data_IF_680099463562
#
_entry.id   IF_680099463562
#
_cell.length_a   1.000
_cell.length_b   1.000
_cell.length_c   1.000
_cell.angle_alpha   90.00
_cell.angle_beta   90.00
_cell.angle_gamma   90.00
#
_symmetry.space_group_name_H-M   'P 1'
#
loop_
_entity.id
_entity.type
_entity.pdbx_description
1 polymer ?
#
# COMPACT_ATOMS: atom_id res chain seq x y z
N UNK A 1 -39.07 34.99 5.98
CA UNK A 1 -40.18 35.25 7.33
C UNK A 1 -40.77 34.44 7.87
N UNK A 2 -40.10 33.79 8.86
CA UNK A 2 -40.77 32.66 9.38
C UNK A 2 -42.26 33.32 10.15
N UNK A 3 -42.75 32.04 10.22
CA UNK A 3 -43.77 32.14 11.18
C UNK A 3 -44.03 30.75 11.80
N UNK A 4 -44.08 30.77 12.90
CA UNK A 4 -44.06 29.37 13.53
C UNK A 4 -46.00 28.88 14.19
N UNK A 5 -46.48 27.61 14.01
CA UNK A 5 -47.51 27.89 15.01
C UNK A 5 -47.54 25.74 15.85
N UNK A 6 -47.15 26.15 16.81
CA UNK A 6 -47.46 25.12 17.68
C UNK A 6 -49.19 24.71 18.23
N UNK A 7 -49.66 23.50 18.15
CA UNK A 7 -51.16 23.36 18.83
C UNK A 7 -51.16 22.02 19.47
N UNK A 8 -51.04 21.73 20.57
CA UNK A 8 -51.07 20.41 21.13
C UNK A 8 -52.54 19.94 21.03
N UNK A 9 -52.84 18.55 21.25
CA UNK A 9 -53.36 17.32 22.03
C UNK A 9 -55.01 17.88 22.26
N UNK A 10 -55.67 16.70 21.83
CA UNK A 10 -56.97 16.50 22.93
C UNK A 10 -57.26 15.02 22.64
N UNK A 11 -57.17 14.02 23.70
CA UNK A 11 -57.59 12.67 24.08
C UNK A 11 -59.10 12.61 24.53
N UNK A 12 -59.27 11.35 23.45
CA UNK A 12 -60.38 10.33 24.58
C UNK A 12 -60.91 9.29 23.88
N UNK A 13 -60.23 8.11 24.55
CA UNK A 13 -61.26 7.04 25.13
C UNK A 13 -62.18 6.86 24.34
N UNK A 14 -63.18 5.59 24.03
CA UNK A 14 -62.45 3.89 24.63
C UNK A 14 -63.35 3.01 23.99
N UNK A 15 -63.26 2.19 23.28
CA UNK A 15 -63.72 0.67 23.99
C UNK A 15 -63.52 -0.80 22.89
N UNK A 16 -63.31 -1.52 22.68
CA UNK A 16 -63.52 -2.98 23.10
C UNK A 16 -63.17 -3.68 21.99
N UNK A 17 -63.36 -4.56 22.60
CA UNK A 17 -63.26 -6.10 21.85
C UNK A 17 -62.80 -6.59 20.75
N UNK A 18 -61.80 -7.60 20.26
CA UNK A 18 -61.46 -8.10 19.47
C UNK A 18 -59.84 -9.16 18.83
N UNK A 19 -59.70 -10.31 19.82
CA UNK A 19 -58.79 -10.59 19.55
C UNK A 19 -57.51 -11.28 18.54
N UNK A 20 -56.42 -11.34 19.79
CA UNK A 20 -55.64 -12.37 18.90
C UNK A 20 -54.56 -12.52 17.75
N UNK A 21 -53.55 -12.47 17.43
CA UNK A 21 -52.31 -12.47 16.39
C UNK A 21 -51.29 -12.35 16.88
N UNK A 22 -50.54 -12.90 18.47
CA UNK A 22 -49.13 -12.82 18.83
C UNK A 22 -49.24 -14.11 19.85
N UNK A 23 -47.94 -14.46 18.97
CA UNK A 23 -47.58 -16.13 20.12
C UNK A 23 -46.18 -15.10 21.43
N UNK A 24 -47.22 -16.12 22.76
CA UNK A 24 -45.82 -15.50 23.79
C UNK A 24 -44.44 -16.10 23.70
N UNK A 25 -44.07 -14.84 24.90
CA UNK A 25 -42.72 -14.95 25.39
C UNK A 25 -42.00 -16.24 26.03
N UNK A 26 -40.89 -16.94 25.04
CA UNK A 26 -40.27 -17.58 25.70
C UNK A 26 -38.85 -17.69 26.66
N UNK A 27 -38.64 -18.59 27.68
CA UNK A 27 -38.23 -17.77 28.94
C UNK A 27 -36.73 -17.48 29.05
N UNK A 28 -36.02 -16.77 29.66
CA UNK A 28 -34.92 -15.74 29.54
C UNK A 28 -33.59 -17.18 29.24
N UNK A 29 -32.72 -16.53 28.46
CA UNK A 29 -31.24 -16.73 28.00
C UNK A 29 -30.64 -16.40 29.40
N UNK A 30 -29.81 -17.06 30.27
CA UNK A 30 -28.77 -17.23 31.45
C UNK A 30 -28.05 -16.65 30.86
N UNK A 31 -27.52 -15.40 31.26
CA UNK A 31 -26.10 -14.71 30.60
C UNK A 31 -24.88 -15.56 30.91
N UNK A 32 -24.00 -15.84 30.64
CA UNK A 32 -22.44 -16.51 31.15
C UNK A 32 -22.07 -16.33 32.41
N UNK A 33 -21.45 -16.67 33.33
CA UNK A 33 -20.85 -16.49 34.51
C UNK A 33 -19.55 -15.62 34.74
N UNK A 34 -19.14 -14.33 35.70
CA UNK A 34 -18.21 -13.88 35.26
C UNK A 34 -16.78 -13.99 35.28
N UNK A 35 -16.70 -15.53 35.27
CA UNK A 35 -15.06 -15.90 35.57
C UNK A 35 -14.10 -16.41 34.23
N UNK A 36 -15.39 -16.12 33.22
CA UNK A 36 -14.40 -16.25 31.93
C UNK A 36 -13.24 -15.24 31.22
N UNK A 37 -13.11 -13.87 32.06
CA UNK A 37 -12.25 -13.23 31.74
C UNK A 37 -11.23 -12.69 31.98
N UNK A 38 -11.05 -13.60 33.25
CA UNK A 38 -9.55 -14.25 33.89
C UNK A 38 -8.93 -14.92 33.16
N UNK A 39 -9.20 -15.58 32.23
CA UNK A 39 -8.92 -16.50 31.37
C UNK A 39 -8.11 -16.08 30.17
N UNK A 40 -9.21 -15.22 29.70
CA UNK A 40 -8.70 -14.74 28.22
C UNK A 40 -7.21 -13.42 28.31
N UNK A 41 -7.60 -13.02 29.38
CA UNK A 41 -6.42 -12.25 29.79
C UNK A 41 -5.07 -12.61 30.07
N UNK A 42 -5.22 -13.88 30.62
CA UNK A 42 -3.74 -14.44 30.80
C UNK A 42 -2.69 -15.30 29.33
N UNK A 43 -4.17 -15.59 29.00
CA UNK A 43 -3.53 -16.34 27.33
C UNK A 43 -3.07 -15.26 26.20
N UNK A 44 -3.90 -13.98 26.31
CA UNK A 44 -3.61 -12.72 25.51
C UNK A 44 -2.41 -12.21 26.04
N UNK A 45 -1.77 -12.37 27.12
CA UNK A 45 -0.24 -11.97 27.73
C UNK A 45 0.50 -12.39 27.58
N UNK A 46 0.38 -13.72 27.32
CA UNK A 46 1.21 -15.43 27.20
C UNK A 46 1.73 -15.11 25.58
N UNK A 47 0.36 -14.95 24.80
CA UNK A 47 0.81 -14.99 23.21
C UNK A 47 1.61 -13.77 23.17
N UNK A 48 1.36 -12.58 23.44
CA UNK A 48 1.94 -11.11 23.57
C UNK A 48 4.01 -11.75 24.26
N UNK A 49 3.87 -12.25 25.02
CA UNK A 49 5.43 -12.50 25.94
C UNK A 49 5.93 -13.53 24.87
N UNK A 50 5.07 -14.02 24.42
CA UNK A 50 5.57 -15.26 23.49
C UNK A 50 6.29 -15.02 22.25
N UNK A 51 5.71 -13.72 21.34
CA UNK A 51 5.54 -12.85 20.14
C UNK A 51 6.68 -12.28 20.34
N UNK A 52 6.86 -11.11 21.63
CA UNK A 52 7.89 -10.05 22.06
C UNK A 52 9.49 -11.03 22.12
N UNK A 53 9.17 -12.57 23.01
CA UNK A 53 10.11 -13.16 23.09
C UNK A 53 10.59 -14.14 21.72
N UNK A 54 9.95 -14.38 20.72
CA UNK A 54 10.27 -14.55 19.40
C UNK A 54 11.06 -13.67 18.52
N UNK A 55 10.42 -12.32 18.64
CA UNK A 55 10.98 -11.12 18.03
C UNK A 55 12.45 -10.77 18.74
N UNK A 56 12.70 -11.50 20.07
CA UNK A 56 13.91 -11.16 20.69
C UNK A 56 14.86 -12.23 20.75
N UNK A 57 13.90 -13.33 20.54
CA UNK A 57 15.12 -14.12 20.27
C UNK A 57 15.56 -14.28 18.71
N UNK A 58 14.71 -13.94 17.55
CA UNK A 58 15.38 -13.69 16.40
C UNK A 58 16.19 -12.34 15.92
N UNK A 59 16.27 -11.24 16.93
CA UNK A 59 16.48 -9.77 17.17
C UNK A 59 17.95 -9.42 17.71
N UNK A 60 18.55 -11.12 17.86
CA UNK A 60 20.17 -10.17 18.90
C UNK A 60 21.35 -11.33 18.47
N UNK A 61 21.83 -10.99 17.26
CA UNK A 61 23.56 -10.97 17.65
C UNK A 61 24.33 -12.33 16.71
N UNK A 62 25.05 -12.24 16.23
CA UNK A 62 26.51 -13.07 16.54
C UNK A 62 26.66 -13.42 14.30
N UNK A 63 27.28 -12.96 13.83
CA UNK A 63 27.88 -13.26 12.56
C UNK A 63 28.04 -14.74 11.88
N UNK A 64 27.40 -14.84 10.89
CA UNK A 64 27.14 -16.09 9.78
C UNK A 64 26.41 -15.81 8.73
N UNK A 65 26.71 -15.62 7.61
CA UNK A 65 26.69 -15.39 5.98
C UNK A 65 25.10 -16.28 5.85
N UNK A 66 23.68 -15.34 6.93
CA UNK A 66 22.67 -15.63 6.40
C UNK A 66 22.41 -15.46 4.88
N UNK A 67 22.29 -16.25 4.08
CA UNK A 67 21.11 -15.81 2.77
C UNK A 67 20.69 -14.11 2.94
N UNK A 68 20.90 -13.43 1.94
CA UNK A 68 20.13 -12.15 1.65
C UNK A 68 18.74 -12.68 2.39
N UNK A 69 18.28 -12.25 3.56
CA UNK A 69 16.60 -12.07 3.82
C UNK A 69 16.10 -11.30 2.18
N UNK A 70 15.37 -11.76 1.73
CA UNK A 70 14.93 -10.96 0.30
C UNK A 70 13.71 -10.20 1.19
N UNK A 71 14.27 -8.36 1.23
CA UNK A 71 13.11 -7.98 2.06
C UNK A 71 11.68 -7.55 1.18
N UNK A 72 10.43 -7.95 2.00
CA UNK A 72 9.26 -7.70 1.20
C UNK A 72 8.60 -6.98 2.56
N UNK A 73 8.03 -6.17 2.20
CA UNK A 73 7.10 -4.78 3.06
C UNK A 73 5.84 -5.55 3.84
N UNK A 74 5.84 -4.92 5.28
CA UNK A 74 5.35 -5.67 6.63
C UNK A 74 3.88 -5.89 6.16
N UNK A 75 3.35 -3.95 5.55
CA UNK A 75 1.93 -3.94 5.04
C UNK A 75 1.69 -4.05 3.72
N UNK A 76 1.34 -4.41 2.70
CA UNK A 76 1.09 -4.13 1.60
C UNK A 76 -0.32 -3.73 1.19
N UNK A 77 -0.97 -2.73 0.62
CA UNK A 77 -1.96 -2.21 0.08
C UNK A 77 -1.93 -2.03 -1.26
N UNK A 78 -2.57 -3.10 -2.44
CA UNK A 78 -2.99 -2.79 -4.24
C UNK A 78 -4.09 -2.54 -4.26
N UNK A 79 -4.05 -1.26 -5.00
CA UNK A 79 -5.37 -0.39 -5.36
C UNK A 79 -5.27 -0.77 -7.45
N UNK A 80 -6.40 -1.98 -7.71
CA UNK A 80 -6.31 -2.46 -9.02
C UNK A 80 -7.26 -1.27 -9.89
N UNK A 81 -7.71 -0.34 -9.56
CA UNK A 81 -8.92 0.40 -9.87
C UNK A 81 -8.70 0.98 -11.67
N UNK A 82 -7.23 1.18 -11.62
CA UNK A 82 -6.72 1.88 -12.53
C UNK A 82 -7.58 3.38 -13.50
N UNK A 83 -8.36 4.31 -12.23
CA UNK A 83 -9.42 5.22 -12.50
C UNK A 83 -8.30 6.39 -13.03
N UNK A 84 -8.55 7.02 -14.01
CA UNK A 84 -8.16 8.31 -14.45
C UNK A 84 -7.07 7.72 -15.62
N UNK A 85 -6.64 6.25 -16.12
CA UNK A 85 -5.36 6.02 -17.18
C UNK A 85 -5.74 4.94 -17.95
N UNK A 86 -7.01 5.02 -18.46
CA UNK A 86 -7.66 4.04 -19.25
C UNK A 86 -6.95 4.65 -20.45
N UNK A 87 -6.79 5.51 -20.87
CA UNK A 87 -6.16 6.24 -22.28
C UNK A 87 -4.87 5.51 -22.09
N UNK A 88 -4.08 5.40 -21.37
CA UNK A 88 -2.59 4.54 -21.32
C UNK A 88 -3.04 3.12 -20.60
N UNK A 89 -3.77 2.34 -20.76
CA UNK A 89 -4.46 1.12 -20.69
C UNK A 89 -3.39 0.57 -21.06
N UNK A 90 -2.33 0.38 -21.97
CA UNK A 90 -2.03 -0.21 -22.86
C UNK A 90 -0.82 0.17 -23.41
N UNK A 91 0.31 -0.46 -23.59
CA UNK A 91 1.91 0.38 -24.54
C UNK A 91 1.27 0.77 -25.80
N UNK A 92 0.19 -0.58 -26.72
CA UNK A 92 0.03 0.13 -27.99
C UNK A 92 -0.94 1.51 -28.14
N UNK A 93 -1.49 1.78 -26.84
CA UNK A 93 -2.08 3.10 -26.48
C UNK A 93 -0.91 4.33 -26.20
N UNK A 94 0.00 4.09 -25.73
CA UNK A 94 1.37 4.76 -25.54
C UNK A 94 2.93 3.68 -25.41
N UNK A 95 2.90 4.19 -26.62
CA UNK A 95 4.25 3.81 -27.29
C UNK A 95 5.45 3.94 -27.35
N UNK A 96 5.65 5.19 -26.79
CA UNK A 96 7.25 5.05 -26.40
C UNK A 96 7.61 4.68 -24.94
N UNK A 97 9.07 4.94 -25.37
CA UNK A 97 9.96 4.02 -24.08
C UNK A 97 10.02 5.24 -22.83
N UNK A 98 9.83 4.81 -21.89
CA UNK A 98 9.80 5.61 -20.32
C UNK A 98 11.60 5.73 -20.51
N UNK A 99 12.01 7.05 -20.14
CA UNK A 99 13.30 7.54 -20.53
C UNK A 99 13.34 7.86 -19.24
N UNK A 100 14.99 8.13 -18.68
CA UNK A 100 15.66 8.72 -17.33
C UNK A 100 14.86 10.16 -17.29
N UNK A 101 14.99 10.56 -18.41
CA UNK A 101 14.33 12.39 -18.08
C UNK A 101 13.03 12.35 -16.87
N UNK A 102 12.36 11.35 -17.91
CA UNK A 102 10.83 11.46 -17.74
C UNK A 102 10.88 10.99 -15.89
N UNK A 103 11.60 9.36 -16.24
CA UNK A 103 11.45 8.25 -14.95
C UNK A 103 12.16 9.68 -13.22
N UNK A 104 12.97 10.19 -13.74
CA UNK A 104 13.81 10.87 -12.51
C UNK A 104 14.22 12.26 -12.51
N UNK A 105 13.34 13.03 -13.48
CA UNK A 105 13.31 14.58 -13.48
C UNK A 105 12.95 14.88 -12.06
N UNK A 106 11.93 14.52 -10.83
CA UNK A 106 11.61 14.67 -9.90
C UNK A 106 12.96 14.35 -8.81
N UNK A 107 13.73 15.45 -8.90
CA UNK A 107 14.78 15.20 -7.95
C UNK A 107 14.32 15.57 -6.37
N UNK A 108 13.50 16.16 -6.53
CA UNK A 108 13.31 16.44 -4.66
C UNK A 108 11.32 16.77 -4.90
N UNK A 109 10.83 15.81 -3.59
CA UNK A 109 9.20 15.79 -3.13
C UNK A 109 9.06 16.62 -2.34
N UNK A 110 8.13 16.99 -2.02
CA UNK A 110 7.88 17.50 -1.26
C UNK A 110 5.69 17.60 -0.64
N UNK A 111 5.22 17.07 0.05
CA UNK A 111 3.87 17.06 0.76
C UNK A 111 3.61 17.46 2.03
N UNK A 112 2.78 18.33 3.04
CA UNK A 112 2.92 18.43 4.20
C UNK A 112 4.14 18.66 4.56
N UNK A 113 4.13 18.10 5.85
CA UNK A 113 5.23 17.82 6.76
C UNK A 113 6.74 17.29 5.74
N UNK A 114 6.40 16.61 4.97
CA UNK A 114 7.82 15.57 4.46
C UNK A 114 8.31 16.20 3.19
N UNK A 115 9.69 16.26 3.41
CA UNK A 115 10.54 16.38 1.98
C UNK A 115 11.64 15.24 1.67
N UNK A 116 11.16 15.25 0.61
CA UNK A 116 12.75 14.03 0.11
C UNK A 116 13.55 14.24 -1.09
N UNK A 117 14.76 14.22 -1.16
CA UNK A 117 15.46 14.23 -2.07
C UNK A 117 16.14 13.05 -3.00
N UNK A 118 15.88 13.02 -4.54
CA UNK A 118 16.56 11.67 -5.12
C UNK A 118 17.78 11.32 -4.59
N UNK A 119 18.23 10.10 -3.79
CA UNK A 119 19.48 9.63 -3.49
C UNK A 119 20.34 8.59 -4.62
N UNK A 120 19.40 7.85 -5.08
CA UNK A 120 19.71 6.84 -6.36
C UNK A 120 18.48 6.52 -7.44
N UNK A 121 19.29 6.72 -8.71
CA UNK A 121 18.33 5.70 -9.77
C UNK A 121 18.44 5.12 -10.44
N UNK A 122 17.68 3.86 -11.02
CA UNK A 122 17.55 3.12 -12.20
C UNK A 122 16.89 2.72 -13.12
N UNK A 123 17.32 3.11 -14.12
CA UNK A 123 15.88 1.89 -15.23
C UNK A 123 17.36 1.31 -15.67
N UNK A 124 16.06 -0.03 -15.95
CA UNK A 124 16.69 -1.33 -16.94
C UNK A 124 15.67 -1.36 -17.57
N UNK A 125 16.14 -2.39 -18.83
CA UNK A 125 15.24 -2.78 -19.67
C UNK A 125 15.15 -4.20 -19.99
N UNK A 126 15.52 -4.97 -18.46
CA UNK A 126 15.18 -6.38 -17.78
C UNK A 126 14.60 -5.88 -16.73
N UNK A 127 13.07 -6.41 -16.62
CA UNK A 127 12.62 -6.02 -15.29
C UNK A 127 12.97 -7.38 -14.25
N UNK A 128 13.89 -8.35 -14.77
CA UNK A 128 14.49 -9.21 -13.55
C UNK A 128 15.74 -8.93 -12.80
N UNK A 129 16.61 -7.45 -13.47
CA UNK A 129 17.58 -6.94 -13.15
C UNK A 129 17.12 -6.73 -11.67
N UNK A 130 15.98 -6.28 -10.98
CA UNK A 130 15.83 -5.57 -10.11
C UNK A 130 14.51 -6.26 -9.40
N UNK A 131 14.45 -7.37 -9.12
CA UNK A 131 13.00 -8.24 -8.46
C UNK A 131 13.92 -9.66 -8.60
N UNK A 132 13.32 -10.68 -7.76
CA UNK A 132 13.94 -11.99 -7.03
C UNK A 132 12.34 -12.81 -7.22
N UNK A 133 12.15 -13.96 -7.25
CA UNK A 133 11.57 -15.06 -6.94
C UNK A 133 11.08 -15.03 -8.42
N UNK A 134 10.81 -17.16 -8.50
CA UNK A 134 10.97 -17.38 -9.58
C UNK A 134 9.38 -17.27 -10.55
N UNK A 135 8.51 -17.19 -9.94
CA UNK A 135 7.17 -16.96 -10.01
C UNK A 135 6.66 -15.30 -10.83
N UNK A 136 7.49 -14.40 -9.77
CA UNK A 136 6.83 -13.13 -10.16
C UNK A 136 7.61 -12.62 -11.47
N UNK A 137 9.35 -13.47 -12.04
CA UNK A 137 9.80 -13.08 -12.81
C UNK A 137 9.38 -14.31 -13.80
N UNK A 138 8.63 -14.87 -14.09
CA UNK A 138 8.22 -15.70 -15.07
C UNK A 138 6.49 -15.18 -15.41
N UNK A 139 5.86 -14.43 -14.53
CA UNK A 139 4.79 -13.51 -14.87
C UNK A 139 5.51 -12.08 -15.28
N UNK A 140 6.48 -11.57 -14.64
CA UNK A 140 7.19 -10.90 -15.24
C UNK A 140 6.75 -10.66 -17.17
N UNK A 141 7.70 -11.51 -17.31
CA UNK A 141 8.10 -12.25 -18.11
C UNK A 141 6.90 -12.25 -19.71
N UNK A 142 6.06 -13.49 -18.95
CA UNK A 142 4.51 -13.50 -19.59
C UNK A 142 3.83 -12.55 -19.65
N UNK A 143 3.40 -11.64 -18.82
CA UNK A 143 2.92 -10.27 -19.21
C UNK A 143 3.44 -9.06 -19.63
N UNK A 144 4.89 -9.41 -20.63
CA UNK A 144 5.68 -8.62 -21.36
C UNK A 144 5.66 -7.40 -20.98
N UNK A 145 6.42 -7.47 -19.38
CA UNK A 145 7.55 -6.54 -18.78
C UNK A 145 8.55 -6.05 -19.55
N UNK A 146 8.81 -4.72 -20.02
CA UNK A 146 9.83 -4.42 -21.02
C UNK A 146 10.44 -3.40 -20.24
N UNK A 147 10.27 -2.57 -19.04
CA UNK A 147 10.90 -2.25 -18.27
C UNK A 147 10.72 -1.78 -16.63
N UNK A 148 11.66 -1.58 -15.88
CA UNK A 148 12.07 -1.62 -14.59
C UNK A 148 12.61 -0.36 -13.90
N UNK A 149 12.28 0.71 -13.85
CA UNK A 149 12.21 1.95 -13.17
C UNK A 149 12.35 1.71 -11.65
N UNK A 150 13.66 2.39 -10.85
CA UNK A 150 13.34 2.24 -9.66
C UNK A 150 14.11 3.36 -9.29
N UNK A 151 13.61 4.18 -8.03
CA UNK A 151 13.96 5.18 -7.58
C UNK A 151 14.05 5.30 -5.93
N UNK A 152 15.68 5.76 -5.29
CA UNK A 152 15.33 5.73 -3.88
C UNK A 152 15.18 7.71 -3.52
N UNK A 153 14.56 7.64 -2.71
CA UNK A 153 14.37 9.37 -2.09
C UNK A 153 14.98 8.73 -0.72
N UNK A 154 15.84 9.59 0.09
CA UNK A 154 15.47 9.97 1.24
C UNK A 154 15.11 11.47 1.96
N UNK A 155 14.87 11.57 3.12
CA UNK A 155 14.17 12.74 3.76
C UNK A 155 15.12 13.44 4.26
N UNK A 156 14.55 14.93 4.37
CA UNK A 156 16.00 15.74 4.30
C UNK A 156 16.11 15.23 5.63
N UNK A 157 15.66 15.24 6.86
CA UNK A 157 15.96 14.77 8.23
C UNK A 157 16.80 13.13 8.35
N UNK A 158 16.90 12.75 7.05
CA UNK A 158 17.34 11.10 7.02
C UNK A 158 16.08 10.29 8.04
N UNK A 159 15.42 10.74 8.50
CA UNK A 159 14.99 9.85 9.46
C UNK A 159 13.56 8.62 8.72
N UNK A 160 13.39 9.03 7.27
CA UNK A 160 12.76 8.31 6.33
C UNK A 160 13.49 7.77 4.85
N UNK A 161 13.29 6.58 4.31
CA UNK A 161 13.50 6.79 2.50
C UNK A 161 12.45 5.92 2.51
N UNK A 162 11.94 6.10 0.96
CA UNK A 162 11.43 5.76 -0.02
C UNK A 162 11.69 5.36 -0.86
N UNK A 163 10.94 4.10 -1.69
CA UNK A 163 11.66 3.40 -3.22
C UNK A 163 9.91 3.59 -4.03
N UNK A 164 10.44 3.72 -5.01
CA UNK A 164 9.72 4.48 -5.99
C UNK A 164 9.80 3.46 -7.13
N UNK A 165 8.79 2.46 -7.94
CA UNK A 165 9.02 1.54 -8.67
C UNK A 165 8.10 1.65 -9.35
N UNK A 166 8.41 1.66 -10.78
CA UNK A 166 7.40 1.36 -12.03
C UNK A 166 8.01 0.13 -13.17
N UNK A 167 6.55 -0.79 -12.87
CA UNK A 167 7.12 -1.64 -14.17
C UNK A 167 6.32 -1.43 -15.37
N UNK A 168 6.83 -1.62 -16.25
CA UNK A 168 6.10 -0.67 -17.60
C UNK A 168 5.90 -1.90 -18.25
N UNK A 169 4.43 -3.13 -18.17
CA UNK A 169 3.83 -4.25 -18.58
C UNK A 169 3.10 -3.84 -19.85
N UNK A 170 2.59 -5.28 -20.38
CA UNK A 170 2.28 -4.60 -22.04
C UNK A 170 0.68 -4.41 -22.08
N UNK A 171 -0.02 -4.35 -20.66
CA UNK A 171 -1.19 -3.63 -20.25
C UNK A 171 -2.04 -3.83 -19.31
N UNK A 172 -3.00 -3.08 -18.92
CA UNK A 172 -3.73 -3.21 -16.95
C UNK A 172 -3.77 -4.51 -16.76
N UNK A 173 -4.21 -5.57 -17.76
CA UNK A 173 -4.89 -7.01 -16.76
C UNK A 173 -3.17 -7.31 -16.79
N UNK A 174 -1.94 -6.93 -17.32
CA UNK A 174 -0.63 -7.76 -16.44
C UNK A 174 -0.29 -7.20 -15.70
N UNK A 175 -0.81 -5.49 -15.73
CA UNK A 175 -0.31 -4.83 -14.38
C UNK A 175 -1.10 -5.43 -12.99
N UNK A 176 -2.71 -5.61 -13.29
CA UNK A 176 -3.30 -6.12 -12.12
C UNK A 176 -2.87 -7.66 -11.56
N UNK A 177 -2.04 -8.45 -12.44
CA UNK A 177 -1.53 -9.86 -12.34
C UNK A 177 -0.43 -9.47 -11.27
N UNK A 178 0.75 -8.71 -12.24
CA UNK A 178 1.59 -8.27 -11.06
C UNK A 178 1.02 -7.65 -9.83
N UNK A 179 0.46 -6.85 -9.48
CA UNK A 179 0.36 -6.70 -8.56
C UNK A 179 -0.54 -7.17 -6.96
N UNK A 180 -1.12 -8.47 -7.71
CA UNK A 180 -1.74 -9.70 -7.26
C UNK A 180 -0.58 -10.84 -6.59
N UNK A 181 0.60 -10.87 -7.28
CA UNK A 181 1.86 -11.47 -7.19
C UNK A 181 3.08 -10.84 -6.17
N UNK A 182 3.12 -9.78 -6.44
CA UNK A 182 3.51 -8.84 -5.32
C UNK A 182 3.27 -8.88 -3.94
N UNK A 183 1.96 -9.18 -3.58
CA UNK A 183 1.59 -9.10 -2.34
C UNK A 183 2.00 -10.90 -1.65
N UNK A 184 3.02 -10.18 -0.45
CA UNK A 184 3.74 -10.97 0.14
C UNK A 184 3.34 -12.52 0.70
N UNK A 185 2.27 -12.40 0.79
CA UNK A 185 1.28 -13.31 1.44
C UNK A 185 1.62 -14.93 0.55
N UNK A 186 2.01 -14.35 -1.03
CA UNK A 186 1.79 -15.10 -2.14
C UNK A 186 3.15 -16.12 -2.10
N UNK A 187 4.13 -15.48 -1.60
CA UNK A 187 5.68 -15.44 -1.81
C UNK A 187 6.13 -16.10 -3.38
N UNK A 188 5.50 -14.98 -4.07
CA UNK A 188 5.77 -15.20 -5.90
C UNK A 188 6.71 -14.36 -5.96
N UNK A 189 7.87 -13.35 -4.97
CA UNK A 189 8.81 -12.35 -5.10
C UNK A 189 8.63 -11.19 -4.94
N UNK A 190 9.46 -11.05 -5.23
CA UNK A 190 9.41 -8.86 -4.72
C UNK A 190 10.43 -8.14 -5.38
N UNK A 191 10.14 -6.83 -5.38
CA UNK A 191 10.75 -5.90 -6.53
C UNK A 191 12.12 -5.78 -5.05
N UNK A 192 13.80 -5.62 -5.52
CA UNK A 192 14.53 -5.53 -5.22
C UNK A 192 14.96 -3.63 -4.64
N UNK A 193 15.00 -2.83 -3.39
CA UNK A 193 15.10 -1.75 -3.13
C UNK A 193 16.60 -1.43 -3.66
N UNK A 194 16.24 -0.46 -4.27
CA UNK A 194 17.61 0.57 -4.61
C UNK A 194 18.47 1.19 -3.45
N UNK A 195 19.72 0.57 -3.39
CA UNK A 195 20.82 0.92 -2.72
C UNK A 195 21.70 2.06 -2.48
N UNK A 196 21.88 3.17 -1.70
CA UNK A 196 22.40 4.37 -2.03
C UNK A 196 23.52 4.81 -0.93
N UNK A 197 24.47 4.98 -1.45
CA UNK A 197 25.62 6.08 -0.82
C UNK A 197 25.23 6.71 0.49
N UNK A 198 25.38 7.16 1.87
CA UNK A 198 24.83 8.06 2.62
C UNK A 198 23.10 7.47 2.89
N UNK A 199 22.53 6.55 2.24
CA UNK A 199 21.44 6.62 2.95
C UNK A 199 21.17 4.99 3.75
N UNK A 200 20.59 5.53 4.72
CA UNK A 200 20.11 4.82 5.75
C UNK A 200 19.65 3.09 5.15
N UNK A 201 20.16 1.89 5.91
CA UNK A 201 19.45 0.63 5.46
C UNK A 201 18.49 0.68 5.15
N UNK A 202 17.71 -0.07 3.92
CA UNK A 202 15.94 -0.64 3.68
C UNK A 202 15.66 -1.75 3.70
N UNK A 203 14.87 -2.46 3.89
CA UNK A 203 14.43 -3.34 3.48
C UNK A 203 14.41 -4.58 5.23
N UNK A 204 14.88 -3.86 6.26
CA UNK A 204 14.58 -4.24 7.53
C UNK A 204 13.51 -3.50 8.49
N UNK A 205 12.95 -4.11 9.44
CA UNK A 205 12.26 -3.53 10.17
C UNK A 205 10.68 -3.70 9.62
N UNK A 206 9.93 -2.77 9.96
CA UNK A 206 8.53 -2.11 9.77
C UNK A 206 8.51 -1.32 8.40
N UNK A 207 7.89 -1.90 7.35
CA UNK A 207 7.63 -0.86 5.79
C UNK A 207 6.70 -1.00 5.23
N UNK A 208 5.89 -0.45 4.83
CA UNK A 208 4.21 -0.33 4.41
C UNK A 208 5.09 0.32 2.63
N UNK A 209 4.34 -0.85 1.41
CA UNK A 209 4.24 -0.78 0.19
C UNK A 209 2.65 -0.32 -0.17
N UNK A 210 2.31 0.47 -0.84
CA UNK A 210 1.01 0.91 -1.73
C UNK A 210 1.46 0.68 -2.76
N UNK A 211 0.72 0.24 -3.69
CA UNK A 211 0.45 -0.55 -5.53
C UNK A 211 -0.26 0.14 -5.84
N UNK A 212 -0.02 0.73 -7.02
CA UNK A 212 -1.24 1.43 -7.93
C UNK A 212 -1.40 1.12 -9.25
N UNK A 213 -2.50 0.78 -10.19
CA UNK A 213 -2.52 0.65 -11.62
C UNK A 213 -2.54 2.39 -12.03
N UNK A 214 -1.16 2.35 -12.80
CA UNK A 214 -1.46 3.65 -13.79
C UNK A 214 -1.72 2.50 -15.28
N UNK A 215 -2.74 2.65 -15.72
CA UNK A 215 -2.57 2.22 -17.25
C UNK A 215 -2.03 0.96 -17.13
N UNK A 216 -1.14 0.74 -17.68
CA UNK A 216 -0.07 -0.55 -18.06
C UNK A 216 0.90 -0.42 -17.56
N UNK A 217 1.10 0.75 -16.33
CA UNK A 217 1.93 0.70 -15.39
C UNK A 217 1.75 0.26 -14.22
N UNK A 218 2.31 -0.74 -13.56
CA UNK A 218 2.33 -0.87 -12.14
C UNK A 218 2.84 0.02 -11.39
N UNK A 219 2.90 0.63 -10.51
CA UNK A 219 3.40 1.65 -9.54
C UNK A 219 3.54 1.22 -8.23
N UNK A 220 4.47 1.61 -8.08
CA UNK A 220 4.98 1.03 -6.24
C UNK A 220 5.50 2.17 -5.35
N UNK A 221 4.99 2.56 -4.19
CA UNK A 221 5.88 3.17 -3.11
C UNK A 221 5.66 2.20 -1.80
N UNK A 222 7.30 2.00 -1.34
CA UNK A 222 7.43 1.19 -0.53
C UNK A 222 8.10 2.22 0.17
N UNK A 223 7.80 2.57 1.70
CA UNK A 223 8.43 3.48 2.61
C UNK A 223 8.40 2.57 4.03
N UNK A 224 9.78 3.23 4.24
CA UNK A 224 10.36 2.93 5.54
C UNK A 224 10.89 3.80 7.01
N UNK A 225 10.55 3.59 7.89
CA UNK A 225 11.62 4.67 8.57
C UNK A 225 12.96 4.10 8.44
N UNK A 226 13.97 4.95 8.80
CA UNK A 226 15.65 4.67 8.74
C UNK A 226 15.94 3.39 9.53
N UNK A 227 16.38 2.67 9.35
CA UNK A 227 17.28 1.36 9.85
C UNK A 227 15.75 0.74 10.56
N UNK A 228 14.75 0.65 10.08
CA UNK A 228 13.59 -0.51 10.45
C UNK A 228 12.88 -0.19 11.36
N UNK A 229 13.04 1.14 12.02
CA UNK A 229 11.80 1.87 13.37
C UNK A 229 10.83 1.44 13.18
N UNK A 230 9.44 1.53 14.23
CA UNK A 230 8.31 1.43 14.23
C UNK A 230 7.82 2.98 14.00
N UNK A 231 7.19 2.96 12.75
CA UNK A 231 6.36 4.03 12.46
C UNK A 231 5.30 4.11 14.06
N UNK A 232 5.41 5.91 14.42
CA UNK A 232 4.61 6.72 15.15
C UNK A 232 2.94 6.02 15.12
N UNK A 233 3.00 5.83 13.68
CA UNK A 233 1.18 5.56 13.03
C UNK A 233 1.30 4.48 11.26
N UNK A 234 0.52 4.10 11.39
CA UNK A 234 0.45 4.19 9.91
C UNK A 234 0.08 5.10 9.23
N UNK A 235 -0.97 6.44 9.77
CA UNK A 235 -0.83 7.23 9.14
C UNK A 235 0.07 7.90 8.50
N UNK A 236 1.34 7.80 9.37
CA UNK A 236 2.45 8.62 8.98
C UNK A 236 2.91 7.71 7.59
N UNK A 237 3.24 6.40 7.78
CA UNK A 237 3.80 5.63 6.52
C UNK A 237 2.65 6.05 5.42
N UNK A 238 1.55 6.23 5.40
CA UNK A 238 0.65 6.76 4.29
C UNK A 238 0.43 8.15 3.71
N UNK A 239 1.07 8.74 4.94
CA UNK A 239 1.61 10.12 4.53
C UNK A 239 2.77 10.83 3.69
N UNK A 240 4.16 10.02 3.85
CA UNK A 240 5.29 9.42 3.52
C UNK A 240 4.86 8.81 2.09
N UNK A 241 4.59 7.87 1.79
CA UNK A 241 4.07 7.06 0.48
C UNK A 241 3.60 7.66 -0.30
N UNK A 242 2.34 9.10 -0.13
CA UNK A 242 2.14 9.72 -0.81
C UNK A 242 2.96 10.94 -1.66
N UNK A 243 3.33 11.10 -0.30
CA UNK A 243 5.17 12.03 -0.86
C UNK A 243 5.99 11.48 -2.36
N UNK A 244 6.32 10.07 -1.60
CA UNK A 244 7.03 9.35 -3.35
C UNK A 244 6.04 8.73 -3.74
N UNK A 245 5.09 8.93 -3.87
CA UNK A 245 3.88 8.98 -5.78
C UNK A 245 3.40 9.90 -6.19
N UNK A 246 4.38 11.23 -5.39
CA UNK A 246 4.58 12.44 -6.22
C UNK A 246 5.81 12.42 -7.85
N UNK A 247 7.15 11.00 -7.67
CA UNK A 247 7.63 11.02 -8.49
C UNK A 247 6.38 9.89 -9.96
N UNK A 248 5.50 9.72 -9.65
CA UNK A 248 4.29 9.29 -10.38
C UNK A 248 3.89 10.34 -11.38
N UNK A 249 4.30 11.41 -10.77
CA UNK A 249 4.34 12.89 -12.36
C UNK A 249 4.10 12.45 -13.57
N UNK A 250 5.35 11.79 -13.93
CA UNK A 250 5.46 11.70 -15.17
C UNK A 250 4.42 11.26 -15.91
N UNK A 251 3.93 10.09 -15.60
CA UNK A 251 2.43 9.64 -15.78
C UNK A 251 1.65 10.08 -16.00
N UNK A 252 1.38 11.30 -15.39
CA UNK A 252 0.44 12.19 -15.86
C UNK A 252 0.66 12.98 -17.46
N UNK A 253 2.10 12.98 -17.40
CA UNK A 253 2.12 13.49 -18.77
C UNK A 253 2.67 12.57 -19.90
N UNK A 254 2.67 11.22 -19.68
CA UNK A 254 2.39 10.21 -20.85
C UNK A 254 1.05 10.13 -21.05
N UNK A 255 -0.08 10.56 -20.00
CA UNK A 255 -1.66 10.02 -19.84
C UNK A 255 -2.29 11.80 -20.98
N UNK A 256 -1.98 12.61 -20.54
CA UNK A 256 -1.82 13.96 -21.39
C UNK A 256 -1.40 13.73 -23.02
N UNK A 257 -0.03 13.11 -22.91
CA UNK A 257 0.28 12.90 -24.67
C UNK A 257 -0.26 11.96 -25.64
N UNK A 258 -1.15 10.65 -24.74
CA UNK A 258 -1.99 9.96 -25.15
C UNK A 258 -3.43 10.57 -25.43
N UNK A 259 -3.68 11.56 -24.70
CA UNK A 259 -5.27 11.97 -24.87
C UNK A 259 -5.03 13.16 -26.12
N UNK A 260 -3.92 13.50 -27.13
CA UNK A 260 -3.75 14.38 -28.00
C UNK A 260 -3.28 15.55 -27.34
N UNK A 261 -2.98 16.06 -26.17
CA UNK A 261 -2.34 16.86 -25.66
C UNK A 261 -3.17 18.25 -25.86
N UNK A 262 -4.45 17.85 -25.34
CA UNK A 262 -5.53 19.27 -24.94
C UNK A 262 -5.19 19.33 -23.35
N UNK A 263 -4.73 20.17 -22.57
CA UNK A 263 -5.11 20.08 -21.61
C UNK A 263 -6.28 20.71 -20.83
N UNK A 264 -6.86 19.98 -20.09
CA UNK A 264 -8.36 20.07 -19.55
C UNK A 264 -8.82 21.28 -19.92
N UNK A 265 -10.59 20.68 -20.37
CA UNK A 265 -11.60 21.33 -20.10
C UNK A 265 -12.11 21.23 -18.88
#
# INVERSE_FOLDING_TARGET
MIEARDTGSAAAAREGGGRDFWPEDKPGRRLPSPKLFFGGAAALVVVIVAVVAVVLLTGGGGGGDAAPKTAVPTAYTPDYAGEGFSQIASRDADKRAVTEGEAFGAKSLKSGAYSFALASSKLSGDCKDGTWGGRLQADLAKFGCSQLVRAAYVSADKKHVGQFIVLNMADENGVKQILRDLDPATGAGWVAPLKAEGVPAFGSGFSAAYAKTYGHYAVLTWVQRAGGAQPASLNEMIDVSLVIENAADFLYGRLDLAAGGRPGQ
#
